data_IF_060809756456
#
_entry.id   IF_060809756456
#
_cell.length_a   1.000
_cell.length_b   1.000
_cell.length_c   1.000
_cell.angle_alpha   90.00
_cell.angle_beta   90.00
_cell.angle_gamma   90.00
#
_symmetry.space_group_name_H-M   'P 1'
#
loop_
_entity.id
_entity.type
_entity.pdbx_description
1 polymer ?
#
# COMPACT_ATOMS: atom_id res chain seq x y z
N UNK A 1 17.39 2.34 -36.69
CA UNK A 1 16.19 0.93 -37.20
C UNK A 1 17.41 -0.01 -35.34
N UNK A 2 16.14 -1.08 -35.25
CA UNK A 2 15.92 -2.14 -34.06
C UNK A 2 16.58 -2.03 -33.10
N UNK A 3 15.42 -2.22 -31.75
CA UNK A 3 14.61 -3.09 -31.51
C UNK A 3 15.50 -3.97 -30.77
N UNK A 4 15.77 -4.30 -29.70
CA UNK A 4 15.47 -5.79 -29.23
C UNK A 4 15.34 -5.95 -27.51
N UNK A 5 13.91 -5.80 -27.21
CA UNK A 5 13.31 -6.52 -25.65
C UNK A 5 14.14 -7.81 -25.65
N UNK A 6 14.71 -8.06 -24.42
CA UNK A 6 15.12 -9.44 -23.75
C UNK A 6 13.94 -9.59 -22.87
N UNK A 7 13.02 -10.12 -22.55
CA UNK A 7 12.17 -10.86 -21.62
C UNK A 7 13.14 -12.11 -20.89
N UNK A 8 13.11 -12.15 -19.45
CA UNK A 8 13.45 -12.65 -18.85
C UNK A 8 12.34 -13.57 -18.39
N UNK A 9 12.64 -15.03 -19.27
CA UNK A 9 11.33 -16.00 -19.41
C UNK A 9 12.08 -16.91 -17.65
N UNK A 10 11.26 -17.46 -16.85
CA UNK A 10 11.69 -18.45 -16.03
C UNK A 10 11.17 -19.97 -16.63
N UNK A 11 12.07 -20.64 -16.87
CA UNK A 11 11.82 -21.93 -16.88
C UNK A 11 12.05 -22.57 -15.71
N UNK A 12 11.50 -24.14 -15.47
CA UNK A 12 11.61 -24.52 -14.45
C UNK A 12 12.53 -26.15 -14.76
N UNK A 13 13.68 -25.77 -13.03
CA UNK A 13 14.03 -26.76 -12.86
C UNK A 13 14.40 -28.35 -12.92
N UNK A 14 14.41 -29.24 -13.44
CA UNK A 14 13.91 -31.00 -13.60
C UNK A 14 14.48 -31.64 -11.86
N UNK A 15 14.25 -31.16 -11.14
CA UNK A 15 14.08 -32.77 -10.41
C UNK A 15 13.29 -32.64 -8.88
N UNK A 16 12.05 -33.31 -8.66
CA UNK A 16 11.03 -33.26 -7.88
C UNK A 16 9.88 -34.50 -8.21
N UNK A 17 10.35 -35.07 -7.19
CA UNK A 17 8.62 -36.31 -7.95
C UNK A 17 7.23 -35.69 -7.02
N UNK A 18 6.95 -36.74 -8.52
CA UNK A 18 5.54 -35.99 -8.25
C UNK A 18 4.34 -36.25 -7.12
N UNK A 19 3.16 -35.47 -6.80
CA UNK A 19 2.40 -34.93 -5.98
C UNK A 19 1.50 -35.47 -5.29
N UNK A 20 1.74 -35.01 -4.00
CA UNK A 20 0.22 -35.51 -2.79
C UNK A 20 -0.71 -34.48 -3.04
N UNK A 21 -1.74 -34.67 -3.12
CA UNK A 21 -3.11 -33.42 -3.44
C UNK A 21 -3.36 -32.91 -2.05
N UNK A 22 -2.69 -31.53 -1.78
CA UNK A 22 -3.06 -30.48 -1.14
C UNK A 22 -3.03 -28.93 -1.39
N UNK A 23 -4.15 -28.53 -1.98
CA UNK A 23 -4.12 -27.30 -2.77
C UNK A 23 -3.44 -26.18 -1.49
N UNK A 24 -2.27 -26.40 -1.70
CA UNK A 24 -0.94 -25.10 -0.93
C UNK A 24 -1.00 -24.36 -2.40
N UNK A 25 -1.63 -22.75 -2.24
CA UNK A 25 -0.92 -21.86 -2.79
C UNK A 25 0.20 -21.37 -2.66
N UNK A 26 1.46 -22.31 -3.37
CA UNK A 26 3.14 -21.61 -3.68
C UNK A 26 2.90 -19.79 -3.27
N UNK A 27 3.39 -19.47 -2.07
CA UNK A 27 3.55 -17.74 -1.84
C UNK A 27 4.01 -17.34 -3.55
N UNK A 28 4.84 -17.89 -4.34
CA UNK A 28 5.89 -17.56 -5.24
C UNK A 28 4.69 -17.18 -6.33
N UNK A 29 3.83 -17.60 -6.17
CA UNK A 29 2.25 -17.38 -7.49
C UNK A 29 1.32 -16.65 -6.90
N UNK A 30 1.60 -15.70 -5.56
CA UNK A 30 0.29 -15.10 -5.25
C UNK A 30 1.22 -13.80 -5.80
N UNK A 31 2.01 -12.97 -6.41
CA UNK A 31 2.09 -11.41 -7.33
C UNK A 31 1.70 -11.90 -8.31
N UNK A 32 1.87 -12.94 -9.43
CA UNK A 32 1.25 -12.81 -10.88
C UNK A 32 -0.60 -12.98 -10.53
N UNK A 33 -0.93 -14.07 -9.63
CA UNK A 33 -2.30 -14.22 -9.88
C UNK A 33 -3.15 -12.99 -9.41
N UNK A 34 -2.47 -12.10 -8.67
CA UNK A 34 -2.79 -10.49 -8.19
C UNK A 34 -2.43 -9.78 -9.60
N UNK A 35 -1.63 -9.64 -10.21
CA UNK A 35 -1.45 -8.55 -11.49
C UNK A 35 -2.75 -9.14 -12.70
N UNK A 36 -2.92 -10.54 -12.81
CA UNK A 36 -3.84 -11.18 -13.83
C UNK A 36 -5.24 -10.42 -13.39
N UNK A 37 -5.42 -10.52 -12.08
CA UNK A 37 -6.45 -10.23 -11.82
C UNK A 37 -7.05 -8.58 -11.30
N UNK A 38 -5.85 -8.37 -11.70
CA UNK A 38 -6.02 -6.40 -11.73
C UNK A 38 -6.13 -6.51 -12.79
N UNK A 39 -5.50 -6.82 -14.01
CA UNK A 39 -5.55 -6.75 -15.32
C UNK A 39 -6.56 -7.26 -15.79
N UNK A 40 -7.35 -7.77 -15.43
CA UNK A 40 -8.86 -8.54 -15.86
C UNK A 40 -10.07 -7.65 -15.69
N UNK A 41 -9.36 -7.03 -14.58
CA UNK A 41 -10.86 -5.89 -13.52
C UNK A 41 -10.45 -4.94 -14.97
N UNK A 42 -8.96 -4.40 -15.15
CA UNK A 42 -9.32 -3.52 -15.94
C UNK A 42 -9.99 -3.82 -17.28
N UNK A 43 -9.61 -4.54 -17.93
CA UNK A 43 -9.99 -5.36 -19.33
C UNK A 43 -11.61 -5.26 -19.28
N UNK A 44 -12.42 -5.11 -18.62
CA UNK A 44 -13.94 -4.85 -18.16
C UNK A 44 -14.82 -3.45 -18.87
N UNK A 45 -13.44 -2.85 -18.85
CA UNK A 45 -13.81 -1.46 -19.98
C UNK A 45 -12.81 -0.60 -20.76
N UNK A 46 -13.76 -0.29 -21.94
CA UNK A 46 -12.87 0.17 -23.09
C UNK A 46 -12.72 1.82 -23.13
N UNK A 47 -12.02 2.09 -24.29
CA UNK A 47 -11.61 3.25 -25.25
C UNK A 47 -11.04 4.19 -23.38
N UNK A 48 -11.72 5.46 -23.65
CA UNK A 48 -11.39 6.54 -22.72
C UNK A 48 -11.79 6.26 -21.15
N UNK A 49 -12.64 5.42 -21.02
CA UNK A 49 -12.81 4.91 -19.28
C UNK A 49 -11.27 3.57 -18.84
N UNK A 50 -10.79 2.99 -19.75
CA UNK A 50 -9.78 2.19 -19.13
C UNK A 50 -8.78 3.04 -19.55
N UNK A 51 -8.68 3.94 -20.28
CA UNK A 51 -7.59 5.33 -20.35
C UNK A 51 -7.25 5.70 -18.92
N UNK A 52 -8.57 6.06 -18.23
CA UNK A 52 -8.86 7.13 -17.30
C UNK A 52 -8.44 6.40 -15.83
N UNK A 53 -8.72 4.93 -16.21
CA UNK A 53 -8.90 4.03 -14.91
C UNK A 53 -7.10 3.67 -14.50
N UNK A 54 -6.18 3.31 -15.84
CA UNK A 54 -4.68 2.86 -15.99
C UNK A 54 -3.92 4.45 -15.67
N UNK A 55 -4.49 5.69 -15.68
CA UNK A 55 -3.65 6.67 -15.47
C UNK A 55 -4.17 7.31 -13.83
N UNK A 56 -5.03 6.60 -13.05
CA UNK A 56 -5.23 7.10 -12.45
C UNK A 56 -4.12 5.98 -11.37
N UNK A 57 -4.45 4.32 -11.70
CA UNK A 57 -3.60 3.49 -11.18
C UNK A 57 -1.60 3.93 -11.26
N UNK A 58 -1.46 4.58 -12.47
CA UNK A 58 0.17 4.59 -12.64
C UNK A 58 0.10 6.16 -11.65
N UNK A 59 -0.57 7.06 -11.46
CA UNK A 59 -0.69 8.51 -10.79
C UNK A 59 -0.38 7.64 -9.09
N UNK A 60 -1.24 6.92 -8.87
CA UNK A 60 -1.38 6.46 -6.93
C UNK A 60 -0.20 5.85 -7.10
N UNK A 61 -0.02 4.74 -8.35
CA UNK A 61 1.74 4.02 -7.68
C UNK A 61 2.94 5.10 -7.84
N UNK A 62 2.64 6.22 -8.24
CA UNK A 62 3.54 7.49 -8.42
C UNK A 62 4.09 7.66 -7.19
N UNK A 63 2.85 7.98 -6.68
CA UNK A 63 3.08 8.54 -5.15
C UNK A 63 3.04 7.86 -3.97
N UNK A 64 2.79 6.24 -4.20
CA UNK A 64 2.92 5.47 -2.93
C UNK A 64 3.74 4.19 -3.51
N UNK A 65 5.13 3.88 -3.86
CA UNK A 65 5.82 3.53 -4.10
C UNK A 65 5.95 2.31 -3.20
N UNK A 66 5.96 2.25 -2.25
CA UNK A 66 5.79 1.47 -1.43
C UNK A 66 4.18 0.15 -0.97
N UNK A 67 3.23 0.58 -1.81
CA UNK A 67 1.73 0.59 -1.58
C UNK A 67 1.76 -0.77 -2.82
N UNK A 68 1.27 -1.93 -2.08
CA UNK A 68 1.32 -2.98 -3.02
C UNK A 68 -0.70 -3.12 -3.73
N UNK A 69 -0.87 -3.15 -4.79
CA UNK A 69 -1.55 -3.27 -5.54
C UNK A 69 -2.29 -4.52 -5.50
N UNK A 70 -3.66 -4.61 -5.07
CA UNK A 70 -4.56 -6.10 -4.33
C UNK A 70 -5.63 -5.97 -5.12
N UNK A 71 -6.37 -7.40 -5.51
CA UNK A 71 -8.05 -6.96 -5.10
C UNK A 71 -8.56 -7.16 -3.53
N UNK A 72 -9.06 -5.95 -3.44
CA UNK A 72 -9.95 -5.99 -2.29
C UNK A 72 -11.56 -5.69 -2.25
N UNK A 73 -12.93 -6.75 -2.27
CA UNK A 73 -13.87 -6.32 -2.58
C UNK A 73 -14.56 -6.50 -3.71
N UNK A 74 -13.72 -7.25 -4.80
CA UNK A 74 -13.90 -6.71 -6.28
C UNK A 74 -13.16 -6.22 -6.70
N UNK A 75 -12.51 -5.04 -6.01
CA UNK A 75 -11.73 -3.66 -6.86
C UNK A 75 -10.07 -3.77 -6.48
N UNK A 76 -9.51 -3.04 -7.76
CA UNK A 76 -8.07 -3.00 -7.48
C UNK A 76 -8.39 -1.91 -6.23
N UNK A 77 -7.27 -2.13 -5.30
CA UNK A 77 -6.98 -1.01 -3.87
C UNK A 77 -5.24 -1.15 -3.58
N UNK A 78 -4.89 -0.13 -3.52
CA UNK A 78 -3.21 0.31 -3.00
C UNK A 78 -3.38 0.09 -1.20
N UNK A 79 -2.43 -1.27 -0.82
CA UNK A 79 -2.49 -1.76 0.47
C UNK A 79 -1.10 -1.25 1.25
N UNK A 80 -0.77 -0.95 2.29
CA UNK A 80 0.39 -0.33 2.96
C UNK A 80 0.33 -1.02 4.01
N UNK A 81 1.58 -1.87 4.45
CA UNK A 81 1.35 -2.57 5.74
C UNK A 81 -0.34 -3.19 6.31
N UNK A 82 -0.70 -4.06 5.17
CA UNK A 82 -1.89 -4.65 5.23
C UNK A 82 -3.04 -3.60 5.01
N UNK A 83 -2.70 -2.49 5.87
CA UNK A 83 -4.07 -1.47 5.47
C UNK A 83 -4.33 -0.58 4.36
N UNK A 84 -5.58 -1.13 3.89
CA UNK A 84 -6.32 -0.56 2.80
C UNK A 84 -6.41 1.19 3.18
N UNK A 85 -5.41 1.31 1.51
CA UNK A 85 -5.21 3.13 1.64
C UNK A 85 -6.55 4.04 0.48
N UNK A 86 -6.67 2.84 -0.47
CA UNK A 86 -7.42 3.69 -1.42
C UNK A 86 -8.18 2.38 -2.63
N UNK A 87 -8.91 2.21 -2.94
CA UNK A 87 -9.07 1.67 -4.14
C UNK A 87 -9.82 2.15 -5.56
N UNK A 88 -10.13 1.94 -6.21
CA UNK A 88 -10.76 2.42 -7.88
C UNK A 88 -11.37 1.40 -9.11
N UNK A 89 -12.50 2.02 -9.18
CA UNK A 89 -13.03 0.91 -10.23
C UNK A 89 -13.63 2.08 -11.10
N UNK A 90 -14.48 1.19 -12.59
CA UNK A 90 -15.15 1.90 -13.45
C UNK A 90 -16.62 1.29 -12.96
N UNK A 91 -17.26 2.11 -13.54
CA UNK A 91 -19.17 1.78 -13.76
C UNK A 91 -19.61 2.53 -14.89
N UNK A 92 -20.58 1.72 -15.44
CA UNK A 92 -21.84 2.38 -16.48
C UNK A 92 -21.60 4.15 -16.96
N UNK A 93 -22.08 4.93 -15.50
CA UNK A 93 -22.03 6.23 -16.18
C UNK A 93 -21.03 7.58 -15.47
N UNK A 94 -19.61 6.68 -14.42
CA UNK A 94 -18.93 7.47 -13.68
C UNK A 94 -17.60 6.02 -13.42
N UNK A 95 -16.67 6.76 -12.80
CA UNK A 95 -15.44 6.12 -12.24
C UNK A 95 -15.36 6.67 -11.01
N UNK A 96 -14.75 5.16 -10.15
CA UNK A 96 -15.15 5.99 -8.68
C UNK A 96 -13.38 5.80 -7.65
N UNK A 97 -13.20 6.53 -7.05
CA UNK A 97 -12.06 6.22 -6.31
C UNK A 97 -12.88 6.21 -4.58
N UNK A 98 -12.44 5.14 -4.23
CA UNK A 98 -12.84 4.43 -2.63
C UNK A 98 -11.59 5.14 -1.38
N UNK A 99 -11.33 6.07 -0.72
CA UNK A 99 -10.51 6.65 0.19
C UNK A 99 -10.63 5.57 1.14
N UNK A 100 -11.68 4.99 1.47
CA UNK A 100 -12.05 3.86 2.89
C UNK A 100 -12.34 4.97 4.00
N UNK A 101 -12.66 4.71 5.08
CA UNK A 101 -12.91 5.30 6.53
C UNK A 101 -13.66 6.76 6.64
N UNK A 102 -14.53 6.78 5.48
CA UNK A 102 -15.39 8.20 5.13
C UNK A 102 -14.34 9.16 4.19
N UNK A 103 -14.77 9.96 2.97
CA UNK A 103 -14.38 10.63 2.66
C UNK A 103 -13.75 11.90 3.82
N UNK A 104 -12.87 12.42 3.30
CA UNK A 104 -12.02 13.79 3.62
C UNK A 104 -12.61 14.88 2.87
N UNK A 105 -14.26 15.02 3.48
CA UNK A 105 -14.54 15.83 2.17
C UNK A 105 -14.51 17.05 2.97
N UNK A 106 -14.64 17.46 4.27
CA UNK A 106 -14.07 18.67 4.81
C UNK A 106 -13.03 19.09 4.36
N UNK A 107 -12.21 18.97 4.29
CA UNK A 107 -10.26 19.19 3.94
C UNK A 107 -10.74 19.66 2.60
N UNK A 108 -11.27 19.08 2.05
CA UNK A 108 -11.20 18.85 0.48
C UNK A 108 -12.19 19.54 -0.31
N UNK A 109 -13.58 19.85 0.32
CA UNK A 109 -14.89 20.38 -0.05
C UNK A 109 -14.76 21.46 -0.83
N UNK A 110 -14.52 22.13 -1.29
CA UNK A 110 -13.94 22.49 -2.20
C UNK A 110 -13.42 22.63 -3.92
N UNK A 111 -12.64 21.24 -4.14
CA UNK A 111 -11.96 21.02 -4.62
C UNK A 111 -12.76 20.03 -5.39
N UNK A 112 -13.21 19.29 -4.24
CA UNK A 112 -14.22 18.28 -4.71
C UNK A 112 -15.81 18.53 -4.94
N UNK A 113 -16.01 19.34 -4.66
CA UNK A 113 -17.30 19.91 -5.16
C UNK A 113 -18.09 20.23 -6.68
N UNK A 114 -17.11 19.85 -7.83
CA UNK A 114 -17.56 19.25 -8.86
C UNK A 114 -17.90 18.07 -9.21
N UNK A 115 -17.60 17.06 -8.05
CA UNK A 115 -17.69 15.61 -7.79
C UNK A 115 -18.89 15.41 -7.31
N UNK A 116 -19.32 14.23 -7.86
CA UNK A 116 -20.51 13.34 -6.61
C UNK A 116 -19.98 12.87 -6.18
N UNK A 117 -20.60 12.61 -5.04
CA UNK A 117 -19.63 12.01 -3.58
C UNK A 117 -20.77 11.22 -3.30
N UNK A 118 -20.38 9.77 -1.94
CA UNK A 118 -21.32 9.19 -1.51
C UNK A 118 -20.53 8.96 0.00
N UNK A 119 -20.56 9.08 1.38
CA UNK A 119 -20.04 8.64 2.45
C UNK A 119 -18.60 7.77 1.81
N UNK A 120 -18.44 7.21 1.17
CA UNK A 120 -17.37 6.14 0.85
C UNK A 120 -16.66 6.51 -0.36
N UNK A 121 -16.74 7.02 -1.29
CA UNK A 121 -16.69 7.24 -2.71
C UNK A 121 -16.78 7.98 -3.60
N UNK A 122 -15.73 8.87 -4.41
CA UNK A 122 -15.79 10.00 -5.30
C UNK A 122 -16.19 9.57 -6.57
N UNK A 123 -16.95 9.76 -7.07
CA UNK A 123 -17.24 10.10 -9.07
C UNK A 123 -16.64 10.79 -9.44
N UNK A 124 -15.84 10.54 -10.59
CA UNK A 124 -15.89 11.72 -12.07
C UNK A 124 -16.16 10.65 -12.93
N UNK A 125 -16.31 11.63 -13.97
CA UNK A 125 -16.58 10.71 -15.12
C UNK A 125 -15.98 10.04 -16.26
N UNK A 126 -16.50 9.23 -16.67
CA UNK A 126 -16.15 7.68 -17.12
C UNK A 126 -14.74 7.83 -18.12
N UNK A 127 -14.96 9.27 -19.06
CA UNK A 127 -13.77 9.69 -19.86
C UNK A 127 -12.78 10.69 -19.60
N UNK A 128 -12.67 10.90 -18.25
CA UNK A 128 -11.92 12.08 -17.97
C UNK A 128 -10.90 11.60 -16.72
N UNK A 129 -9.70 11.89 -17.19
CA UNK A 129 -8.34 11.80 -16.47
C UNK A 129 -8.58 12.71 -14.89
N UNK A 130 -8.64 11.53 -13.83
CA UNK A 130 -8.18 12.48 -12.69
C UNK A 130 -7.67 13.29 -12.24
N UNK A 131 -7.61 14.50 -12.05
CA UNK A 131 -6.53 15.53 -11.70
C UNK A 131 -5.40 14.85 -11.06
N UNK A 132 -4.21 14.71 -11.59
CA UNK A 132 -2.87 14.75 -10.30
C UNK A 132 -2.37 15.67 -9.01
N UNK A 133 -2.96 16.63 -8.91
CA UNK A 133 -2.19 17.77 -8.19
C UNK A 133 -3.76 17.30 -6.57
N UNK A 134 -4.69 16.85 -7.45
CA UNK A 134 -6.13 16.86 -6.70
C UNK A 134 -6.07 15.58 -6.01
N UNK A 135 -5.70 14.79 -7.01
CA UNK A 135 -5.00 12.75 -6.15
C UNK A 135 -4.11 13.09 -4.94
N UNK A 136 -2.82 14.02 -4.83
CA UNK A 136 -1.72 14.12 -4.42
C UNK A 136 -2.52 14.52 -3.06
N UNK A 137 -3.08 15.64 -2.67
CA UNK A 137 -3.93 15.86 -1.83
C UNK A 137 -5.00 14.92 -1.02
N UNK A 138 -5.69 14.61 -2.09
CA UNK A 138 -6.60 13.39 -1.68
C UNK A 138 -5.68 12.09 -0.89
N UNK A 139 -4.37 11.68 -1.43
CA UNK A 139 -3.42 11.02 -1.17
C UNK A 139 -3.10 11.30 0.68
N UNK A 140 -2.27 12.44 0.21
CA UNK A 140 -1.89 12.87 1.43
C UNK A 140 -3.14 13.24 2.81
N UNK A 141 -4.29 13.55 2.73
CA UNK A 141 -5.27 13.57 3.68
C UNK A 141 -5.47 12.03 4.09
N UNK A 142 -5.54 11.18 3.14
CA UNK A 142 -5.90 9.81 3.69
C UNK A 142 -4.81 9.47 4.48
N UNK A 143 -3.17 9.32 4.43
CA UNK A 143 -2.14 9.13 4.85
C UNK A 143 -2.31 9.73 6.51
N UNK A 144 -2.43 11.04 6.46
CA UNK A 144 -2.35 11.61 8.04
C UNK A 144 -4.10 10.69 8.67
N UNK A 145 -4.83 10.96 7.74
CA UNK A 145 -5.88 9.69 8.38
C UNK A 145 -6.05 8.26 8.55
N UNK A 146 -5.02 7.52 8.37
CA UNK A 146 -4.43 6.84 8.87
C UNK A 146 -3.30 6.44 10.10
N UNK A 147 -2.81 7.04 9.79
CA UNK A 147 -1.74 7.77 11.22
C UNK A 147 -2.81 8.41 12.15
N UNK A 148 -4.12 8.90 12.44
CA UNK A 148 -4.45 8.78 13.47
C UNK A 148 -5.65 7.70 13.98
N UNK A 149 -5.22 6.45 13.09
CA UNK A 149 -6.18 5.60 13.57
C UNK A 149 -5.63 4.82 14.53
N UNK A 150 -3.91 4.64 14.79
CA UNK A 150 -3.34 4.38 15.17
C UNK A 150 -3.00 4.59 16.18
N UNK A 151 -2.57 3.84 17.54
CA UNK A 151 -2.34 2.66 17.86
C UNK A 151 -3.69 2.04 17.62
N UNK A 152 -4.16 0.87 16.97
CA UNK A 152 -5.32 0.40 16.87
C UNK A 152 -5.67 -0.56 18.05
N UNK A 153 -7.50 -0.75 17.99
CA UNK A 153 -7.65 -1.74 19.26
C UNK A 153 -6.92 -2.99 19.81
N UNK A 154 -6.52 -3.39 18.99
CA UNK A 154 -5.35 -4.46 19.09
C UNK A 154 -3.85 -3.84 20.02
N UNK A 155 -3.48 -2.86 19.97
CA UNK A 155 -2.43 -2.47 20.25
C UNK A 155 -1.33 -2.49 18.92
N UNK A 156 -1.88 -2.49 18.02
CA UNK A 156 -0.81 -2.39 16.75
C UNK A 156 -0.23 -1.36 16.25
N UNK A 157 0.82 -0.47 16.49
CA UNK A 157 1.06 1.03 15.72
C UNK A 157 1.36 0.77 14.20
N UNK A 158 1.07 1.72 13.60
CA UNK A 158 1.99 2.20 11.94
C UNK A 158 1.73 3.38 12.01
N UNK A 159 2.73 4.03 11.85
CA UNK A 159 3.27 5.11 11.25
C UNK A 159 3.49 5.78 9.80
N UNK A 160 3.03 6.15 9.03
CA UNK A 160 3.60 6.85 7.61
C UNK A 160 3.74 7.96 7.31
N UNK A 161 4.89 7.71 6.39
CA UNK A 161 5.68 9.04 6.14
C UNK A 161 4.27 9.53 5.38
N UNK A 162 4.50 10.77 4.36
CA UNK A 162 3.55 12.05 3.27
C UNK A 162 3.63 11.37 1.68
N UNK A 163 4.51 10.14 1.58
CA UNK A 163 4.74 9.90 0.08
C UNK A 163 3.91 8.15 0.96
N UNK A 164 3.80 7.71 1.44
CA UNK A 164 2.94 6.22 1.91
C UNK A 164 4.08 4.98 2.32
N UNK A 165 5.43 5.80 2.67
CA UNK A 165 5.85 4.59 3.08
C UNK A 165 6.30 4.36 4.71
N UNK A 166 6.40 3.27 5.26
CA UNK A 166 6.10 3.23 7.05
C UNK A 166 7.35 3.98 7.81
N UNK A 167 7.20 5.18 8.09
CA UNK A 167 8.07 5.55 9.00
C UNK A 167 8.06 4.35 9.88
N UNK A 168 7.06 3.79 11.25
CA UNK A 168 7.42 2.94 12.23
C UNK A 168 5.99 2.01 11.74
N UNK A 169 6.86 0.98 12.42
CA UNK A 169 5.42 0.02 13.16
C UNK A 169 6.45 -0.46 14.46
N UNK A 170 5.35 -0.83 15.45
CA UNK A 170 5.14 -1.79 16.53
C UNK A 170 4.24 -2.20 17.09
N UNK A 171 4.08 -2.52 18.07
CA UNK A 171 2.94 -2.60 19.19
C UNK A 171 2.97 -1.73 20.41
N UNK A 172 1.83 -1.90 20.82
CA UNK A 172 1.84 -0.77 22.39
C UNK A 172 1.08 -2.16 23.17
N UNK A 173 1.10 -2.44 24.89
CA UNK A 173 0.17 -3.11 25.07
C UNK A 173 0.11 -2.38 26.61
N UNK A 174 -0.80 -2.30 27.20
CA UNK A 174 -1.20 -1.36 28.44
C UNK A 174 -0.65 0.01 28.44
N UNK A 175 -0.86 1.00 27.19
CA UNK A 175 -0.32 2.19 26.78
C UNK A 175 1.06 2.69 26.99
N UNK A 176 1.68 1.47 26.54
CA UNK A 176 3.32 1.45 26.39
C UNK A 176 3.74 0.49 25.39
N UNK A 177 5.08 1.06 24.88
CA UNK A 177 5.82 0.42 23.56
C UNK A 177 6.07 -1.27 24.46
N UNK A 178 5.74 -2.45 23.27
CA UNK A 178 6.02 -3.57 23.55
C UNK A 178 6.17 -4.70 22.11
N UNK A 179 7.24 -5.42 22.50
CA UNK A 179 7.27 -6.08 21.05
C UNK A 179 8.68 -5.53 20.21
N UNK A 180 8.33 -6.15 19.23
CA UNK A 180 9.42 -5.36 17.74
C UNK A 180 8.74 -4.10 17.91
N UNK A 181 10.01 -3.59 17.43
CA UNK A 181 10.02 -2.19 16.45
C UNK A 181 10.88 -2.49 15.35
N UNK A 182 10.21 -1.15 14.37
CA UNK A 182 11.20 -1.04 13.30
C UNK A 182 10.70 0.36 12.74
N UNK A 183 11.97 1.00 12.62
CA UNK A 183 11.72 2.81 12.00
C UNK A 183 12.20 2.42 10.41
N UNK A 184 12.00 2.99 9.46
CA UNK A 184 12.47 3.47 8.20
C UNK A 184 12.60 4.84 8.15
N UNK A 185 13.53 5.07 6.86
CA UNK A 185 13.60 6.41 6.12
C UNK A 185 12.71 6.76 5.52
N UNK A 186 12.51 8.03 5.25
CA UNK A 186 11.66 8.14 4.01
C UNK A 186 11.64 7.91 2.56
N UNK A 187 13.02 7.17 2.61
CA UNK A 187 12.96 6.69 1.26
C UNK A 187 12.87 4.88 1.12
N UNK A 188 12.14 4.33 2.47
CA UNK A 188 11.89 2.93 2.70
C UNK A 188 13.15 2.14 3.36
N UNK A 189 14.47 2.36 3.84
CA UNK A 189 15.58 2.23 4.10
C UNK A 189 15.24 1.87 5.67
N UNK A 190 15.67 0.91 6.27
CA UNK A 190 15.47 0.21 7.52
C UNK A 190 16.11 0.76 7.84
N UNK A 191 16.12 2.14 9.67
CA UNK A 191 16.70 3.26 9.96
C UNK A 191 17.13 2.53 11.48
N UNK A 192 16.36 2.13 11.81
CA UNK A 192 16.64 0.95 13.57
C UNK A 192 15.10 0.49 13.61
N UNK A 193 15.92 -1.08 14.24
CA UNK A 193 15.41 -1.73 15.02
C UNK A 193 15.49 -2.22 16.73
N UNK A 194 14.67 -2.86 16.91
CA UNK A 194 14.63 -3.70 18.62
C UNK A 194 12.99 -3.49 19.03
N UNK A 195 13.43 -4.01 20.70
CA UNK A 195 12.25 -4.25 20.92
C UNK A 195 12.17 -3.35 22.43
N UNK A 196 10.96 -3.89 22.48
CA UNK A 196 10.48 -3.16 23.99
C UNK A 196 9.21 -3.81 24.72
N UNK A 197 9.91 -4.13 26.19
CA UNK A 197 9.03 -4.20 27.50
C UNK A 197 8.49 -3.46 28.21
N UNK A 198 7.16 -3.05 28.30
CA UNK A 198 6.77 -2.09 29.22
C UNK A 198 7.04 -0.93 29.09
N UNK A 199 7.58 -0.19 27.99
CA UNK A 199 8.01 0.83 27.16
C UNK A 199 9.26 1.22 27.92
N UNK A 200 10.10 0.31 28.35
CA UNK A 200 11.61 -0.02 28.04
C UNK A 200 12.31 -0.84 27.30
N UNK A 201 13.39 0.00 26.99
CA UNK A 201 14.16 -0.91 25.97
C UNK A 201 14.74 -2.07 26.20
N UNK A 202 14.51 -3.53 25.54
CA UNK A 202 14.82 -4.21 25.82
C UNK A 202 16.09 -5.31 24.61
N UNK A 203 16.89 -5.91 25.20
CA UNK A 203 17.65 -6.70 23.82
C UNK A 203 18.53 -6.34 23.15
N UNK A 204 18.92 -6.68 21.50
CA UNK A 204 19.63 -5.79 20.45
C UNK A 204 19.03 -4.90 20.16
N UNK A 205 19.32 -3.49 19.87
CA UNK A 205 18.90 -2.61 19.32
C UNK A 205 19.90 -2.44 18.14
N UNK A 206 19.75 -2.26 16.73
CA UNK A 206 20.54 -2.08 15.47
C UNK A 206 19.82 -0.68 14.85
N UNK A 207 20.60 -0.01 14.70
CA UNK A 207 20.72 1.33 13.72
C UNK A 207 21.49 0.58 12.74
N UNK A 208 20.97 0.73 11.09
CA UNK A 208 20.98 0.45 10.04
C UNK A 208 21.83 1.85 9.44
N UNK A 209 22.75 1.34 8.09
CA UNK A 209 23.04 2.99 7.61
C UNK A 209 22.40 2.83 6.62
N UNK A 210 22.22 3.36 5.55
CA UNK A 210 21.15 3.61 4.01
C UNK A 210 21.31 2.64 3.11
N UNK A 211 22.62 1.42 3.32
CA UNK A 211 22.51 0.46 2.35
C UNK A 211 21.65 -0.96 2.93
N UNK A 212 21.52 -0.20 4.40
CA UNK A 212 20.27 -1.65 4.87
C UNK A 212 21.67 -2.41 6.41
N UNK A 213 22.97 -2.17 6.01
CA UNK A 213 23.96 -2.64 6.88
C UNK A 213 24.02 -2.18 8.20
N UNK A 214 24.25 -3.13 8.79
CA UNK A 214 24.16 -2.62 10.64
C UNK A 214 25.49 -1.87 10.95
N UNK A 215 24.86 -0.74 11.26
CA UNK A 215 25.73 0.31 11.33
C UNK A 215 26.59 0.47 13.31
N UNK A 216 25.53 0.20 13.89
CA UNK A 216 25.20 0.47 15.30
C UNK A 216 24.56 -0.75 16.03
N UNK A 217 25.30 -1.49 16.97
CA UNK A 217 24.38 -2.15 17.98
C UNK A 217 24.26 -1.90 19.41
N UNK A 218 23.30 -2.17 19.99
CA UNK A 218 23.61 -1.37 21.38
C UNK A 218 22.77 -2.71 22.22
N UNK A 219 23.19 -3.57 23.31
CA UNK A 219 22.47 -3.92 24.00
C UNK A 219 21.65 -3.45 25.63
N UNK A 220 20.55 -4.02 25.15
CA UNK A 220 20.08 -2.90 26.68
C UNK A 220 19.48 -4.37 27.76
N UNK A 221 20.29 -5.59 27.32
CA UNK A 221 19.24 -6.60 28.02
C UNK A 221 18.00 -7.05 28.34
N UNK A 222 18.08 -8.11 28.99
CA UNK A 222 16.71 -8.54 29.23
C UNK A 222 15.38 -7.54 30.16
#
# INVERSE_FOLDING_TARGET
MASILTAWICGPSPNSPAPSITHTIHADKLPCMTANAISAHLNQFTGMQRKALNALRAAIAQELPTARLVIKYGIPTFVVAGVPLIGFSGYKNHNSIFPYGGLVAGLLAKDLARYSQTKGSLHFPVDTIFPKPLLKRLLRQKLTQINSTFPNRKGEYLELYGNGIVKAQGRYRAAKMHGDWVWHRKDGSRLRSGAFIAGKQVGIWITYDRTGKPYKKTNFGP
#
